data_IF_076631980430
#
_entry.id   IF_076631980430
#
_cell.length_a   1.000
_cell.length_b   1.000
_cell.length_c   1.000
_cell.angle_alpha   90.00
_cell.angle_beta   90.00
_cell.angle_gamma   90.00
#
_symmetry.space_group_name_H-M   'P 1'
#
loop_
_entity.id
_entity.type
_entity.pdbx_description
1 polymer ?
#
# COMPACT_ATOMS: atom_id res chain seq x y z
N UNK A 1 16.56 22.73 22.47
CA UNK A 1 17.03 21.01 22.41
C UNK A 1 17.82 20.96 21.36
N UNK A 2 19.10 20.72 20.75
CA UNK A 2 19.37 20.19 19.73
C UNK A 2 19.19 19.02 19.31
N UNK A 3 18.44 19.06 18.20
CA UNK A 3 17.80 17.48 17.69
C UNK A 3 18.54 16.66 17.71
N UNK A 4 18.75 15.13 18.22
CA UNK A 4 19.19 13.87 17.91
C UNK A 4 19.62 14.57 15.96
N UNK A 5 20.96 13.66 15.71
CA UNK A 5 21.00 12.84 14.82
C UNK A 5 20.46 12.22 13.74
N UNK A 6 20.07 12.18 12.33
CA UNK A 6 18.83 11.33 11.88
C UNK A 6 19.90 10.30 11.90
N UNK A 7 19.15 8.97 11.96
CA UNK A 7 19.81 7.58 12.43
C UNK A 7 20.51 7.19 11.05
N UNK A 8 21.47 6.67 11.19
CA UNK A 8 22.52 6.16 9.90
C UNK A 8 22.01 4.74 9.12
N UNK A 9 22.33 5.26 7.63
CA UNK A 9 21.70 4.34 7.03
C UNK A 9 21.92 2.73 7.37
N UNK A 10 23.54 2.52 7.64
CA UNK A 10 24.09 1.57 8.29
C UNK A 10 22.99 0.36 9.65
N UNK A 11 22.99 2.00 10.68
CA UNK A 11 21.71 1.19 11.77
C UNK A 11 20.46 1.13 11.23
N UNK A 12 19.48 1.52 10.31
CA UNK A 12 18.65 1.41 10.02
C UNK A 12 18.82 -0.48 9.18
N UNK A 13 19.29 -0.24 8.55
CA UNK A 13 19.73 -1.99 7.81
C UNK A 13 20.11 -3.08 8.79
N UNK A 14 20.61 -2.83 9.65
CA UNK A 14 21.35 -3.68 10.68
C UNK A 14 19.63 -3.87 11.54
N UNK A 15 18.58 -2.85 12.07
CA UNK A 15 17.78 -3.14 12.31
C UNK A 15 16.49 -3.79 11.65
N UNK A 16 16.12 -3.38 10.38
CA UNK A 16 15.44 -4.27 9.65
C UNK A 16 15.87 -5.62 9.28
N UNK A 17 17.42 -6.23 9.45
CA UNK A 17 17.97 -7.50 8.80
C UNK A 17 17.71 -8.16 10.25
N UNK A 18 17.36 -7.61 11.24
CA UNK A 18 17.40 -8.18 12.36
C UNK A 18 15.66 -8.61 12.56
N UNK A 19 14.97 -7.61 12.33
CA UNK A 19 13.24 -7.42 11.94
C UNK A 19 13.37 -8.33 11.40
N UNK A 20 13.66 -8.61 10.42
CA UNK A 20 13.23 -9.66 9.29
C UNK A 20 13.78 -11.18 9.78
N UNK A 21 14.74 -11.34 10.16
CA UNK A 21 14.98 -13.13 10.81
C UNK A 21 14.48 -12.87 11.79
N UNK A 22 14.02 -12.31 12.45
CA UNK A 22 12.62 -12.83 14.17
C UNK A 22 11.15 -12.84 13.19
N UNK A 23 11.17 -12.45 12.48
CA UNK A 23 9.67 -12.34 11.34
C UNK A 23 10.18 -14.08 11.01
N UNK A 24 10.88 -14.19 10.10
CA UNK A 24 11.18 -15.80 9.37
C UNK A 24 11.41 -16.77 10.77
N UNK A 25 11.51 -16.79 11.90
CA UNK A 25 12.02 -17.73 12.70
C UNK A 25 11.15 -17.92 13.63
N UNK A 26 9.40 -16.66 13.94
CA UNK A 26 8.65 -16.59 14.84
C UNK A 26 7.62 -17.83 13.81
N UNK A 27 7.74 -17.89 12.62
CA UNK A 27 6.20 -18.47 11.64
C UNK A 27 5.17 -17.75 11.61
N UNK A 28 5.66 -16.66 11.98
CA UNK A 28 4.07 -15.77 11.91
C UNK A 28 3.80 -15.77 10.41
N UNK A 29 2.72 -15.58 9.84
CA UNK A 29 1.98 -14.94 8.66
C UNK A 29 1.87 -13.79 8.29
N UNK A 30 1.85 -12.63 9.13
CA UNK A 30 2.05 -10.96 9.08
C UNK A 30 2.55 -10.71 10.31
N UNK A 31 3.34 -9.45 10.00
CA UNK A 31 4.04 -8.91 11.34
C UNK A 31 4.53 -7.64 10.77
N UNK A 32 4.00 -6.85 11.90
CA UNK A 32 4.31 -5.13 10.89
C UNK A 32 5.54 -4.69 12.27
N UNK A 33 6.76 -4.16 11.37
CA UNK A 33 8.02 -4.44 11.68
C UNK A 33 8.27 -3.22 12.46
N UNK A 34 7.68 -1.85 11.81
CA UNK A 34 7.56 -0.93 12.35
C UNK A 34 6.55 -0.06 11.85
N UNK A 35 6.16 1.26 12.62
CA UNK A 35 5.39 2.57 12.09
C UNK A 35 5.99 3.89 11.95
N UNK A 36 6.10 4.46 10.58
CA UNK A 36 6.56 5.86 10.62
C UNK A 36 5.35 6.65 11.04
N UNK A 37 5.31 7.84 11.85
CA UNK A 37 4.35 8.88 12.24
C UNK A 37 5.23 10.26 12.36
N UNK A 38 4.60 11.27 11.78
CA UNK A 38 5.39 12.52 12.02
C UNK A 38 5.69 12.71 13.10
N UNK A 39 5.62 12.35 14.48
CA UNK A 39 6.30 12.69 15.87
C UNK A 39 7.26 11.39 15.87
N UNK A 40 7.41 10.63 15.24
CA UNK A 40 8.23 9.78 15.69
C UNK A 40 9.76 10.00 14.75
N UNK A 41 9.33 10.85 13.85
CA UNK A 41 10.30 11.61 13.21
C UNK A 41 11.52 12.35 14.07
N UNK A 42 10.10 13.18 15.24
CA UNK A 42 10.89 14.38 15.92
C UNK A 42 11.58 14.02 16.93
N UNK A 43 11.35 12.05 17.21
CA UNK A 43 12.08 11.43 18.20
C UNK A 43 13.61 11.00 17.71
N UNK A 44 13.75 10.90 16.67
CA UNK A 44 15.04 10.23 15.60
C UNK A 44 15.59 8.75 16.56
N UNK A 45 14.61 8.48 16.79
CA UNK A 45 14.30 6.47 17.69
C UNK A 45 14.51 5.94 16.21
N UNK A 46 15.01 4.27 17.28
CA UNK A 46 15.37 3.49 15.98
C UNK A 46 13.44 3.45 15.81
N UNK A 47 13.28 2.77 14.43
CA UNK A 47 12.15 2.02 14.03
C UNK A 47 11.91 1.82 15.40
N UNK A 48 10.16 1.27 15.34
CA UNK A 48 9.87 0.35 16.34
C UNK A 48 8.01 0.50 15.79
N UNK A 49 7.20 -0.80 16.24
CA UNK A 49 5.54 -0.95 15.64
C UNK A 49 5.08 -0.19 16.85
N UNK A 50 4.00 0.70 16.44
CA UNK A 50 3.06 1.62 17.17
C UNK A 50 2.05 1.51 17.30
N UNK A 51 0.90 0.05 18.06
CA UNK A 51 -0.29 -0.06 17.43
C UNK A 51 -0.96 1.25 17.80
N UNK A 52 -1.90 1.75 16.97
CA UNK A 52 -2.89 2.88 17.23
C UNK A 52 -3.72 2.78 18.67
N UNK A 53 -4.01 3.75 18.89
CA UNK A 53 -4.80 4.15 20.27
C UNK A 53 -6.02 3.76 20.52
N UNK A 54 -6.78 3.86 18.96
CA UNK A 54 -7.74 4.50 18.27
C UNK A 54 -7.96 3.12 17.00
N UNK A 55 -9.07 1.83 16.80
CA UNK A 55 -8.57 1.10 15.91
C UNK A 55 -9.00 2.25 14.52
N UNK A 56 -8.19 2.13 13.80
CA UNK A 56 -8.27 2.52 12.49
C UNK A 56 -9.78 2.27 11.68
N UNK A 57 -10.38 3.40 11.31
CA UNK A 57 -12.02 2.95 10.45
C UNK A 57 -11.69 2.50 9.48
N UNK A 58 -10.30 2.86 8.32
CA UNK A 58 -10.12 2.73 7.50
C UNK A 58 -8.22 2.36 7.40
N UNK A 59 -7.96 1.07 6.92
CA UNK A 59 -6.72 0.47 6.86
C UNK A 59 -6.40 0.20 5.38
N UNK A 60 -5.40 1.13 4.84
CA UNK A 60 -5.08 1.67 3.35
C UNK A 60 -3.81 0.41 3.12
N UNK A 61 -3.90 -0.55 2.18
CA UNK A 61 -3.28 -1.67 2.10
C UNK A 61 -2.19 -1.24 0.71
N UNK A 62 -1.06 -0.94 0.82
CA UNK A 62 -0.12 -1.33 -0.32
C UNK A 62 0.80 -2.18 -0.34
N UNK A 63 0.43 -3.46 -0.90
CA UNK A 63 1.49 -4.72 -0.98
C UNK A 63 2.27 -4.46 -2.64
N UNK A 64 3.13 -4.23 -2.39
CA UNK A 64 4.40 -4.62 -3.32
C UNK A 64 5.43 -5.17 -2.92
N UNK A 65 6.41 -5.62 -4.14
CA UNK A 65 7.63 -6.15 -3.89
C UNK A 65 8.96 -5.04 -3.26
N UNK A 66 8.42 -3.63 -3.68
CA UNK A 66 8.88 -2.39 -3.38
C UNK A 66 10.56 -2.72 -3.63
N UNK A 67 10.98 -2.80 -4.87
CA UNK A 67 12.52 -3.28 -5.19
C UNK A 67 12.85 -2.42 -6.40
N UNK A 68 13.08 -0.94 -6.19
CA UNK A 68 12.75 0.24 -5.57
C UNK A 68 10.80 0.50 -5.20
N UNK A 69 10.59 1.10 -4.52
CA UNK A 69 9.18 1.84 -4.25
C UNK A 69 9.36 2.72 -4.81
N UNK A 70 8.40 3.22 -5.80
CA UNK A 70 8.61 4.01 -7.32
C UNK A 70 7.55 5.41 -6.34
N UNK A 71 7.75 6.23 -7.73
CA UNK A 71 6.72 7.50 -7.97
C UNK A 71 5.50 7.06 -8.06
N UNK A 72 5.43 5.51 -9.08
CA UNK A 72 3.62 5.50 -9.07
C UNK A 72 3.12 4.79 -8.03
N UNK A 73 3.97 4.19 -7.21
CA UNK A 73 3.67 3.63 -5.43
C UNK A 73 3.19 5.22 -4.81
N UNK A 74 4.20 5.83 -5.22
CA UNK A 74 3.82 7.18 -4.09
C UNK A 74 2.38 7.85 -4.67
N UNK A 75 1.77 7.90 -5.95
CA UNK A 75 0.76 8.74 -6.27
C UNK A 75 -0.51 7.61 -6.23
N UNK A 76 -0.14 6.47 -6.32
CA UNK A 76 -1.64 5.46 -5.69
C UNK A 76 -1.68 5.43 -4.52
N UNK A 77 -0.77 5.68 -3.13
CA UNK A 77 -0.70 6.15 -1.95
C UNK A 77 -1.82 7.42 -1.63
N UNK A 78 -0.92 8.17 -1.85
CA UNK A 78 -1.09 9.95 -1.57
C UNK A 78 -3.04 9.98 -2.64
N UNK A 79 -3.37 9.81 -3.72
CA UNK A 79 -4.30 9.88 -4.23
C UNK A 79 -5.43 9.41 -3.87
N UNK A 80 -5.01 7.82 -2.97
CA UNK A 80 -6.55 7.07 -2.40
C UNK A 80 -6.94 8.14 -0.70
N UNK A 81 -5.52 8.37 -0.49
CA UNK A 81 -5.58 9.12 0.62
C UNK A 81 -6.79 10.40 0.95
N UNK A 82 -6.33 11.42 -0.29
CA UNK A 82 -7.06 12.17 -0.56
C UNK A 82 -8.13 12.17 -0.98
N UNK A 83 -8.55 11.31 -1.84
CA UNK A 83 -10.24 10.58 -1.68
C UNK A 83 -10.30 10.36 -0.61
N UNK A 84 -10.29 9.64 0.00
CA UNK A 84 -10.79 9.31 1.55
C UNK A 84 -11.09 10.55 1.93
N UNK A 85 -10.25 11.50 2.06
CA UNK A 85 -10.42 12.65 2.95
C UNK A 85 -11.25 12.95 1.99
N UNK A 86 -11.13 13.66 1.15
CA UNK A 86 -12.03 14.16 0.44
C UNK A 86 -13.87 13.56 0.43
N UNK A 87 -14.02 12.82 0.01
CA UNK A 87 -15.55 12.37 -0.22
C UNK A 87 -15.80 11.94 1.51
N UNK A 88 -14.91 11.99 2.52
CA UNK A 88 -16.08 12.43 3.66
C UNK A 88 -16.43 13.76 3.84
N UNK A 89 -15.29 14.47 3.38
CA UNK A 89 -15.80 16.31 3.45
C UNK A 89 -16.90 16.26 2.93
N UNK A 90 -17.39 16.15 2.23
CA UNK A 90 -18.91 16.02 0.79
C UNK A 90 -20.19 15.61 2.01
N UNK A 91 -20.02 14.25 2.52
CA UNK A 91 -21.13 14.08 3.08
C UNK A 91 -21.40 14.28 4.45
N UNK A 92 -20.54 14.46 5.30
CA UNK A 92 -20.82 15.68 7.13
C UNK A 92 -20.36 16.88 6.68
N UNK A 93 -19.83 17.47 5.72
CA UNK A 93 -19.41 18.78 5.39
C UNK A 93 -17.99 18.51 6.78
N UNK A 94 -17.48 17.76 7.46
CA UNK A 94 -16.75 18.01 8.49
C UNK A 94 -15.53 16.74 7.70
N UNK A 95 -14.35 17.50 8.08
CA UNK A 95 -13.07 16.64 7.27
C UNK A 95 -12.92 15.41 8.40
N UNK A 96 -12.79 14.58 8.08
CA UNK A 96 -12.50 13.38 9.13
C UNK A 96 -10.82 13.59 9.44
N UNK A 97 -10.65 13.08 10.62
CA UNK A 97 -9.11 13.46 11.13
C UNK A 97 -8.49 11.84 10.44
N UNK A 98 -7.38 12.31 10.36
CA UNK A 98 -6.28 11.59 9.60
C UNK A 98 -5.84 10.61 10.32
N UNK A 99 -6.68 10.59 11.92
CA UNK A 99 -6.38 9.06 13.02
C UNK A 99 -6.97 8.09 12.63
N UNK A 100 -8.18 8.56 12.03
CA UNK A 100 -8.98 7.19 11.61
C UNK A 100 -8.74 6.46 10.23
N UNK A 101 -7.64 7.05 9.41
CA UNK A 101 -7.27 6.12 8.40
C UNK A 101 -6.02 6.02 8.88
N UNK A 102 -5.24 4.66 8.48
CA UNK A 102 -3.97 4.25 8.40
C UNK A 102 -3.52 3.94 7.20
N UNK A 103 -2.04 3.75 7.01
CA UNK A 103 -1.94 3.14 5.37
C UNK A 103 -0.87 1.90 5.98
N UNK A 104 -0.73 0.79 5.39
CA UNK A 104 -0.10 -0.47 5.98
C UNK A 104 0.78 -0.61 4.34
N UNK A 105 2.36 -0.49 4.31
CA UNK A 105 3.37 -0.60 3.26
C UNK A 105 3.56 -2.27 3.20
N UNK A 106 3.24 -3.25 2.82
CA UNK A 106 2.87 -4.82 2.95
C UNK A 106 4.28 -5.32 1.73
N UNK A 107 5.08 -6.36 2.69
CA UNK A 107 6.28 -6.35 1.64
C UNK A 107 5.96 -8.16 1.89
N UNK A 108 5.60 -8.82 1.28
CA UNK A 108 5.27 -10.35 0.74
C UNK A 108 6.39 -10.92 0.15
N UNK A 109 7.03 -11.67 1.37
CA UNK A 109 8.18 -12.22 1.55
C UNK A 109 8.21 -13.81 0.00
N UNK A 110 7.11 -14.38 0.29
CA UNK A 110 6.89 -15.64 -0.94
C UNK A 110 6.05 -14.87 -1.73
N UNK A 111 6.62 -14.58 -2.65
CA UNK A 111 5.59 -13.70 -3.77
C UNK A 111 5.42 -15.44 -5.15
N UNK A 112 3.87 -15.75 -5.50
CA UNK A 112 3.89 -16.87 -6.05
C UNK A 112 4.43 -16.47 -7.73
N UNK A 113 4.94 -15.42 -8.39
CA UNK A 113 5.04 -15.32 -9.33
C UNK A 113 6.28 -14.95 -9.66
N UNK A 114 7.43 -14.59 -8.66
CA UNK A 114 8.88 -13.71 -8.96
C UNK A 114 10.07 -14.64 -8.64
N UNK A 115 10.61 -14.66 -9.47
CA UNK A 115 12.19 -15.30 -9.52
C UNK A 115 13.24 -14.56 -8.19
N UNK A 116 14.19 -14.42 -8.54
CA UNK A 116 15.07 -14.25 -7.57
C UNK A 116 15.39 -12.55 -7.39
N UNK A 117 15.69 -12.01 -6.17
CA UNK A 117 15.50 -10.70 -5.71
C UNK A 117 16.16 -9.79 -5.68
N UNK A 118 16.82 -8.48 -6.42
CA UNK A 118 17.96 -7.93 -6.74
C UNK A 118 18.38 -7.27 -5.52
N UNK A 119 17.49 -6.11 -4.73
CA UNK A 119 17.73 -6.17 -3.30
C UNK A 119 17.17 -6.96 -2.05
N UNK A 120 17.99 -7.18 -1.00
CA UNK A 120 17.61 -7.93 -0.07
C UNK A 120 16.65 -7.48 0.62
N UNK A 121 16.09 -7.71 1.81
CA UNK A 121 14.73 -7.69 2.14
C UNK A 121 14.88 -6.21 2.87
N UNK A 122 16.23 -6.43 3.86
CA UNK A 122 16.31 -5.32 4.82
C UNK A 122 16.46 -3.94 4.20
N UNK A 123 17.11 -4.37 2.83
CA UNK A 123 17.22 -2.93 1.87
C UNK A 123 16.05 -2.36 1.37
N UNK A 124 14.97 -3.08 1.27
CA UNK A 124 13.93 -2.88 0.41
C UNK A 124 12.59 -2.57 1.59
N UNK A 125 13.16 -3.07 3.37
CA UNK A 125 12.15 -2.34 4.37
C UNK A 125 12.80 -0.84 4.60
N UNK A 126 14.35 -0.72 4.86
CA UNK A 126 15.06 0.31 4.26
C UNK A 126 14.55 1.80 3.27
N UNK A 127 14.10 1.50 2.49
CA UNK A 127 13.60 2.43 1.36
C UNK A 127 12.16 1.99 1.36
N UNK A 128 10.99 1.16 2.17
CA UNK A 128 9.97 1.83 2.41
C UNK A 128 9.76 2.37 3.79
N UNK A 129 10.70 2.73 4.46
CA UNK A 129 10.72 3.87 5.87
C UNK A 129 11.10 4.94 4.92
N UNK A 130 12.06 5.14 4.06
CA UNK A 130 12.72 6.66 3.42
C UNK A 130 11.36 7.00 2.76
N UNK A 131 10.35 5.94 1.49
CA UNK A 131 9.90 6.32 1.30
C UNK A 131 8.15 6.44 2.19
N UNK A 132 7.59 6.09 3.14
CA UNK A 132 6.94 6.27 3.73
C UNK A 132 7.31 8.02 4.61
N UNK A 133 8.49 8.21 5.00
CA UNK A 133 8.62 9.75 4.87
C UNK A 133 8.34 10.76 3.94
N UNK A 134 8.54 10.26 2.62
CA UNK A 134 8.22 11.25 1.35
C UNK A 134 6.92 10.86 1.19
N UNK A 135 6.24 9.99 1.42
CA UNK A 135 4.77 10.05 1.30
C UNK A 135 4.10 11.26 2.41
N UNK A 136 4.33 11.20 3.47
CA UNK A 136 4.23 11.80 4.67
C UNK A 136 4.39 13.46 3.78
N UNK A 137 5.72 13.94 3.50
CA UNK A 137 5.72 15.25 3.60
C UNK A 137 4.92 15.53 2.42
N UNK A 138 4.54 14.80 1.29
CA UNK A 138 3.73 15.08 0.04
C UNK A 138 2.40 15.37 0.70
N UNK A 139 1.78 14.58 1.63
CA UNK A 139 0.53 14.45 1.91
C UNK A 139 0.46 16.38 3.07
N UNK A 140 1.77 16.69 3.45
CA UNK A 140 1.74 17.69 4.42
C UNK A 140 1.56 19.08 3.43
N UNK A 141 3.06 18.70 2.30
CA UNK A 141 3.11 20.03 1.24
C UNK A 141 1.73 20.58 0.52
N UNK A 142 0.60 19.51 0.32
CA UNK A 142 -0.15 19.90 -0.49
C UNK A 142 -1.54 20.49 0.20
N UNK A 143 -1.37 20.36 1.81
CA UNK A 143 -2.22 20.67 2.70
C UNK A 143 -2.02 22.12 3.10
N UNK A 144 -0.71 22.82 2.93
CA UNK A 144 -0.21 24.03 3.12
C UNK A 144 -0.60 24.93 1.94
N UNK A 145 -0.32 24.62 0.40
CA UNK A 145 -0.54 24.88 -0.16
C UNK A 145 -2.53 25.32 -0.89
N UNK A 146 -2.84 24.70 -0.16
CA UNK A 146 -4.62 24.67 0.01
C UNK A 146 -5.48 25.46 0.70
N UNK A 147 -4.17 27.06 1.25
CA UNK A 147 -4.45 27.87 2.37
C UNK A 147 -5.19 27.73 3.19
N UNK A 148 -5.47 26.37 4.15
CA UNK A 148 -6.31 26.25 5.43
C UNK A 148 -5.55 27.08 5.94
N UNK A 149 -5.88 28.84 5.98
CA UNK A 149 -5.13 29.45 7.20
C UNK A 149 -6.11 29.11 8.39
N UNK A 150 -5.31 28.45 9.63
CA UNK A 150 -5.48 28.08 11.01
C UNK A 150 -5.18 27.78 12.17
N UNK A 151 -4.54 28.19 12.48
CA UNK A 151 -4.06 28.80 14.40
C UNK A 151 -3.14 27.47 14.67
N UNK A 152 -2.51 27.58 15.29
CA UNK A 152 -1.22 27.49 16.37
C UNK A 152 -0.33 25.79 16.36
N UNK A 153 0.47 25.68 16.21
CA UNK A 153 1.41 24.18 15.82
C UNK A 153 1.00 23.27 17.22
N UNK A 154 -0.36 23.11 17.40
CA UNK A 154 -0.80 22.19 18.56
C UNK A 154 -1.01 20.75 16.89
N UNK A 155 -0.57 19.68 17.52
CA UNK A 155 0.04 18.39 17.44
C UNK A 155 -1.81 17.75 16.45
N UNK A 156 -1.80 18.24 15.16
CA UNK A 156 -2.24 18.09 14.11
C UNK A 156 -1.46 16.38 13.48
N UNK A 157 -2.36 15.49 13.92
CA UNK A 157 -2.20 13.95 13.98
C UNK A 157 -1.76 14.12 12.18
N UNK A 158 -0.76 13.44 11.93
CA UNK A 158 -0.44 13.34 10.46
C UNK A 158 -0.61 11.94 9.98
N UNK A 159 -0.82 11.27 8.92
CA UNK A 159 -1.02 9.93 8.22
C UNK A 159 -0.21 8.83 9.13
N UNK A 160 -0.31 8.21 9.44
CA UNK A 160 0.81 6.85 10.59
C UNK A 160 1.03 5.93 9.27
N UNK A 161 1.95 5.16 8.82
CA UNK A 161 2.39 4.37 7.55
C UNK A 161 3.36 3.38 8.57
N UNK A 162 2.42 2.10 8.59
CA UNK A 162 3.06 1.01 8.79
C UNK A 162 3.83 -0.07 8.03
N UNK A 163 4.99 -0.49 8.49
CA UNK A 163 5.48 -1.48 7.84
C UNK A 163 5.59 -3.16 8.16
N UNK A 164 4.65 -3.48 6.94
CA UNK A 164 4.33 -4.91 7.60
C UNK A 164 5.19 -5.78 6.30
N UNK A 165 5.29 -7.27 6.65
CA UNK A 165 5.94 -8.26 6.67
C UNK A 165 5.01 -9.35 6.02
N UNK A 166 4.30 -9.85 5.30
CA UNK A 166 3.45 -11.55 5.14
C UNK A 166 4.49 -12.60 4.34
N UNK A 167 4.17 -13.76 5.27
CA UNK A 167 4.70 -14.99 4.43
C UNK A 167 3.37 -15.44 3.13
N UNK A 168 2.32 -14.63 3.26
CA UNK A 168 1.10 -15.09 2.48
C UNK A 168 1.27 -14.45 0.89
N UNK A 169 0.69 -15.49 -0.05
CA UNK A 169 1.03 -14.94 -1.33
C UNK A 169 -0.43 -14.67 -1.41
N UNK A 170 -1.61 -14.70 -1.33
CA UNK A 170 -2.85 -14.61 -2.02
C UNK A 170 -3.28 -13.11 -0.90
N UNK A 171 -4.16 -12.07 -1.69
CA UNK A 171 -4.87 -11.28 -1.31
C UNK A 171 -5.88 -11.36 -0.31
N UNK A 172 -6.40 -12.28 -0.47
CA UNK A 172 -7.61 -12.73 0.47
C UNK A 172 -7.13 -13.17 1.81
N UNK A 173 -5.84 -14.10 1.94
CA UNK A 173 -5.06 -14.57 2.75
C UNK A 173 -4.77 -13.56 3.88
N UNK A 174 -4.27 -12.41 3.19
CA UNK A 174 -3.25 -11.29 3.85
C UNK A 174 -4.24 -10.23 4.06
N UNK A 175 -5.43 -10.16 3.79
CA UNK A 175 -6.74 -9.44 4.05
C UNK A 175 -7.37 -10.54 5.65
N UNK A 176 -7.26 -11.63 5.81
CA UNK A 176 -7.77 -12.08 7.34
C UNK A 176 -6.76 -12.32 8.02
N UNK A 177 -5.44 -12.23 7.66
CA UNK A 177 -4.14 -12.48 8.77
C UNK A 177 -4.59 -10.91 9.41
N UNK A 178 -4.43 -9.22 8.30
CA UNK A 178 -4.80 -8.31 8.83
C UNK A 178 -5.81 -8.29 9.67
N UNK A 179 -7.23 -9.05 9.40
CA UNK A 179 -8.18 -8.79 9.69
C UNK A 179 -8.46 -9.55 11.61
N UNK A 180 -7.55 -10.20 11.82
CA UNK A 180 -7.46 -11.37 12.41
C UNK A 180 -6.09 -10.50 13.70
N UNK A 181 -5.28 -9.59 12.99
CA UNK A 181 -4.15 -8.92 13.50
C UNK A 181 -4.60 -8.11 14.63
N UNK A 182 -4.08 -8.87 16.32
CA UNK A 182 -4.04 -7.54 17.66
C UNK A 182 -3.38 -6.33 17.51
N UNK A 183 -2.32 -6.28 16.34
CA UNK A 183 -1.92 -5.07 16.29
C UNK A 183 -3.19 -3.34 16.03
N UNK A 184 -4.47 -4.22 15.40
CA UNK A 184 -5.14 -3.15 15.15
C UNK A 184 -6.33 -2.61 15.64
N UNK A 185 -6.76 -3.58 16.61
CA UNK A 185 -7.86 -4.01 17.50
C UNK A 185 -7.99 -2.43 18.53
N UNK A 186 -6.68 -1.67 18.63
CA UNK A 186 -6.57 -0.43 19.42
C UNK A 186 -7.15 -0.78 21.09
N UNK A 187 -6.20 0.19 21.76
CA UNK A 187 -5.82 -0.36 23.11
C UNK A 187 -6.17 1.26 24.20
N UNK A 188 -7.00 1.88 23.89
CA UNK A 188 -7.75 2.26 24.46
C UNK A 188 -8.50 1.98 25.60
N UNK A 189 -8.27 1.92 26.55
CA UNK A 189 -8.74 1.55 28.17
C UNK A 189 -9.75 2.59 29.11
N UNK A 190 -11.17 2.07 29.26
CA UNK A 190 -12.29 2.73 29.57
C UNK A 190 -13.43 2.40 29.41
N UNK A 191 -14.34 1.66 29.92
CA UNK A 191 -15.68 1.25 29.97
C UNK A 191 -16.49 2.73 29.00
N UNK A 192 -17.36 2.01 27.84
CA UNK A 192 -18.20 2.61 27.13
C UNK A 192 -18.88 1.36 26.20
N UNK A 193 -20.06 0.63 27.03
CA UNK A 193 -21.02 -0.19 25.87
C UNK A 193 -20.50 -0.01 24.51
N UNK A 194 -19.36 -1.33 24.67
CA UNK A 194 -18.96 -1.85 22.97
C UNK A 194 -20.05 -2.46 22.11
N UNK A 195 -21.01 -0.96 21.61
CA UNK A 195 -21.30 -1.20 20.56
C UNK A 195 -20.63 -0.21 19.28
N UNK A 196 -19.91 -1.24 19.45
CA UNK A 196 -18.80 -0.83 18.62
C UNK A 196 -18.30 -1.91 17.01
N UNK A 197 -19.67 -2.01 16.82
CA UNK A 197 -19.56 -3.55 15.33
C UNK A 197 -19.07 -3.03 14.11
N UNK A 198 -18.44 -1.60 13.87
CA UNK A 198 -18.16 -1.41 12.95
C UNK A 198 -16.78 -1.87 12.50
N UNK A 199 -16.69 -3.21 11.87
CA UNK A 199 -15.15 -3.28 11.53
C UNK A 199 -14.27 -2.45 11.10
N UNK A 200 -13.30 -2.74 11.03
CA UNK A 200 -12.14 -2.06 10.17
C UNK A 200 -12.43 -2.36 8.55
N UNK A 201 -12.86 -1.38 7.51
CA UNK A 201 -12.68 -0.93 6.09
C UNK A 201 -11.32 -1.84 5.64
N UNK A 202 -10.92 -2.02 4.63
CA UNK A 202 -9.84 -2.62 4.17
C UNK A 202 -9.66 -2.11 2.65
N UNK A 203 -9.05 -0.68 2.62
CA UNK A 203 -9.02 -0.69 0.96
C UNK A 203 -7.33 -0.96 0.08
N UNK A 204 -7.54 -1.52 -0.36
CA UNK A 204 -6.68 -2.65 -1.04
C UNK A 204 -5.87 -2.05 -2.18
N UNK A 205 -5.11 -0.94 -2.38
CA UNK A 205 -4.59 -0.31 -3.36
C UNK A 205 -3.45 -1.48 -4.81
N UNK A 206 -4.24 -1.75 -5.56
CA UNK A 206 -3.86 -2.54 -7.05
C UNK A 206 -3.74 -1.61 -8.23
N UNK A 207 -2.61 -2.20 -9.03
CA UNK A 207 -2.62 -2.15 -10.38
C UNK A 207 -3.42 -3.15 -11.25
N UNK A 208 -3.55 -2.51 -12.60
CA UNK A 208 -4.58 -3.52 -13.42
C UNK A 208 -3.72 -4.60 -13.52
N UNK A 209 -2.89 -4.87 -13.93
CA UNK A 209 -2.28 -6.16 -13.65
C UNK A 209 -2.32 -7.22 -12.85
N UNK A 210 -2.03 -6.29 -11.33
CA UNK A 210 -2.79 -7.25 -10.30
C UNK A 210 -4.49 -7.03 -9.97
N UNK A 211 -5.61 -6.77 -10.27
CA UNK A 211 -6.57 -6.93 -11.13
C UNK A 211 -6.67 -8.05 -11.65
N UNK A 212 -6.31 -8.06 -12.60
CA UNK A 212 -6.27 -9.20 -13.30
C UNK A 212 -5.78 -10.48 -12.57
N UNK A 213 -4.64 -10.97 -11.85
CA UNK A 213 -4.76 -11.58 -11.22
C UNK A 213 -5.46 -11.87 -10.43
N UNK A 214 -5.60 -10.84 -9.26
CA UNK A 214 -7.27 -11.32 -8.51
C UNK A 214 -8.48 -11.64 -9.13
N UNK A 215 -8.67 -11.62 -10.27
CA UNK A 215 -9.93 -12.25 -11.09
C UNK A 215 -9.34 -13.59 -11.72
N UNK A 216 -8.29 -14.08 -11.89
CA UNK A 216 -7.88 -15.32 -12.00
C UNK A 216 -8.25 -16.42 -11.62
N UNK A 217 -9.08 -17.46 -12.71
CA UNK A 217 -9.31 -18.34 -11.49
C UNK A 217 -8.00 -19.61 -11.25
N UNK A 218 -7.26 -20.02 -12.02
CA UNK A 218 -5.70 -20.52 -11.74
C UNK A 218 -5.29 -20.38 -10.19
N UNK A 219 -5.45 -19.26 -9.82
CA UNK A 219 -4.97 -19.13 -8.25
C UNK A 219 -5.95 -19.25 -7.34
N UNK A 220 -7.10 -20.19 -7.71
CA UNK A 220 -8.35 -20.95 -6.69
C UNK A 220 -8.13 -22.18 -6.72
N UNK A 221 -7.65 -23.14 -6.36
CA UNK A 221 -7.69 -24.45 -5.96
C UNK A 221 -8.63 -24.84 -5.21
N UNK A 222 -9.75 -25.98 -5.70
CA UNK A 222 -11.08 -26.48 -5.37
C UNK A 222 -10.35 -27.16 -3.84
N UNK A 223 -10.56 -26.71 -2.70
CA UNK A 223 -9.83 -28.03 -1.28
C UNK A 223 -11.27 -28.73 -0.85
N UNK A 224 -12.51 -29.10 -1.68
CA UNK A 224 -13.30 -29.81 -1.28
C UNK A 224 -14.33 -30.41 -2.10
N UNK A 225 -14.35 -32.09 -2.09
CA UNK A 225 -15.11 -33.00 -2.54
C UNK A 225 -16.19 -32.82 -2.31
N UNK A 226 -17.35 -32.22 -1.36
CA UNK A 226 -18.50 -31.78 -0.92
C UNK A 226 -19.71 -30.85 -2.32
N UNK A 227 -20.39 -32.20 -2.35
CA UNK A 227 -21.66 -31.79 -3.51
C UNK A 227 -22.34 -30.42 -2.69
N UNK A 228 -21.91 -29.43 -2.07
CA UNK A 228 -22.77 -28.43 -1.60
C UNK A 228 -22.90 -27.44 -2.22
N UNK A 229 -24.00 -26.24 -1.85
CA UNK A 229 -24.85 -25.66 -2.97
C UNK A 229 -23.21 -25.11 -3.88
N UNK A 230 -23.27 -25.06 -5.37
CA UNK A 230 -22.53 -24.35 -6.65
C UNK A 230 -21.79 -22.69 -6.38
N UNK A 231 -20.46 -23.22 -5.15
CA UNK A 231 -19.63 -21.97 -5.25
C UNK A 231 -18.48 -22.20 -5.71
N UNK A 232 -17.79 -21.58 -6.23
CA UNK A 232 -16.54 -21.24 -6.82
C UNK A 232 -15.87 -21.60 -5.72
N UNK A 233 -14.76 -22.26 -5.96
CA UNK A 233 -13.43 -21.66 -5.14
C UNK A 233 -12.94 -20.40 -4.96
N UNK A 234 -13.07 -19.44 -6.08
CA UNK A 234 -12.69 -18.19 -6.08
C UNK A 234 -13.68 -17.40 -5.48
N UNK A 235 -14.99 -17.83 -5.78
CA UNK A 235 -16.20 -17.38 -4.28
C UNK A 235 -15.68 -17.51 -2.87
N UNK A 236 -15.41 -18.46 -2.44
CA UNK A 236 -15.39 -19.32 -1.00
C UNK A 236 -13.99 -18.09 -0.93
N UNK A 237 -12.72 -17.85 -1.67
CA UNK A 237 -11.80 -17.26 -1.33
C UNK A 237 -12.47 -15.84 -1.31
N UNK A 238 -12.69 -15.13 -2.07
CA UNK A 238 -12.89 -13.73 -2.11
C UNK A 238 -14.51 -13.13 -1.80
N UNK A 239 -15.16 -14.01 -1.21
CA UNK A 239 -16.55 -13.53 -0.67
C UNK A 239 -16.16 -12.95 0.94
N UNK A 240 -15.63 -13.41 1.61
CA UNK A 240 -14.97 -13.02 2.84
C UNK A 240 -13.95 -11.61 2.52
N UNK A 241 -12.76 -11.68 1.15
CA UNK A 241 -12.31 -10.46 1.48
C UNK A 241 -12.92 -9.52 0.74
N UNK A 242 -14.63 -8.89 -0.03
CA UNK A 242 -15.18 -8.27 -0.27
C UNK A 242 -15.86 -8.02 0.75
N UNK A 243 -16.17 -8.91 1.43
CA UNK A 243 -17.32 -8.58 2.30
C UNK A 243 -16.58 -7.34 3.72
N UNK A 244 -15.32 -7.27 3.25
CA UNK A 244 -14.28 -5.96 4.46
C UNK A 244 -13.44 -5.21 3.79
N UNK A 245 -13.44 -5.51 2.62
CA UNK A 245 -12.55 -5.08 2.00
C UNK A 245 -12.72 -4.62 0.55
N UNK A 246 -12.16 -3.21 0.32
CA UNK A 246 -12.14 -2.16 -1.42
C UNK A 246 -11.24 -2.80 -2.18
N UNK A 247 -11.59 -2.76 -3.49
CA UNK A 247 -10.21 -2.49 -4.19
C UNK A 247 -10.08 -1.01 -5.15
N UNK A 248 -8.58 -0.25 -4.97
CA UNK A 248 -8.87 0.88 -5.34
C UNK A 248 -7.81 0.48 -6.55
N UNK A 249 -7.95 0.11 -7.85
CA UNK A 249 -7.51 -0.11 -9.27
C UNK A 249 -6.88 1.64 -9.46
N UNK A 250 -5.65 1.66 -9.53
CA UNK A 250 -4.78 2.84 -10.25
C UNK A 250 -4.26 2.18 -11.72
N UNK A 251 -5.47 2.70 -12.62
CA UNK A 251 -4.54 2.65 -14.23
C UNK A 251 -3.24 3.35 -14.78
N UNK A 252 -2.64 2.39 -15.46
CA UNK A 252 -0.97 2.99 -15.88
C UNK A 252 -1.87 2.36 -17.58
N UNK A 253 -1.10 3.86 -18.39
CA UNK A 253 -0.52 3.88 -19.87
C UNK A 253 0.46 2.72 -20.05
N UNK A 254 0.63 1.51 -19.78
CA UNK A 254 2.05 1.00 -20.30
C UNK A 254 2.15 0.29 -21.27
N UNK A 255 3.08 -0.14 -22.18
CA UNK A 255 3.16 -0.18 -24.08
C UNK A 255 2.84 -2.25 -23.33
N UNK A 256 3.30 -2.73 -22.38
CA UNK A 256 3.02 -4.32 -21.71
C UNK A 256 1.80 -4.81 -21.88
N UNK A 257 0.93 -3.91 -21.28
CA UNK A 257 -0.56 -4.67 -20.81
C UNK A 257 -1.60 -3.84 -21.27
N UNK A 258 -0.79 -3.43 -22.82
CA UNK A 258 -2.16 -2.52 -23.37
C UNK A 258 -2.43 -1.43 -23.33
N UNK A 259 -3.08 -0.45 -24.50
CA UNK A 259 -2.84 0.86 -24.35
C UNK A 259 -4.82 1.04 -23.39
N UNK A 260 -4.18 2.55 -22.92
CA UNK A 260 -5.76 2.93 -21.82
C UNK A 260 -6.61 2.49 -22.42
N UNK A 261 -7.23 2.21 -23.67
CA UNK A 261 -8.28 2.08 -23.94
C UNK A 261 -8.72 0.53 -24.20
N UNK A 262 -7.73 -0.11 -24.35
CA UNK A 262 -7.87 -2.01 -24.22
C UNK A 262 -8.12 -2.33 -22.65
N UNK A 263 -7.76 -1.53 -21.52
CA UNK A 263 -7.95 -1.40 -20.12
C UNK A 263 -8.82 -1.40 -19.83
N UNK A 264 -9.48 0.13 -20.10
CA UNK A 264 -10.79 0.31 -20.20
C UNK A 264 -11.84 -0.36 -21.13
N UNK A 265 -12.07 -0.78 -21.96
CA UNK A 265 -12.92 -1.64 -22.59
C UNK A 265 -13.02 -3.46 -21.69
N UNK A 266 -11.88 -4.10 -21.17
CA UNK A 266 -11.65 -5.28 -20.61
C UNK A 266 -12.37 -4.80 -19.08
N UNK A 267 -12.13 -3.83 -18.33
CA UNK A 267 -12.55 -3.39 -17.38
C UNK A 267 -14.42 -2.99 -17.21
N UNK A 268 -14.21 -2.66 -18.39
CA UNK A 268 -16.32 -2.48 -18.61
C UNK A 268 -16.74 -3.63 -18.72
N UNK A 269 -16.09 -4.68 -19.42
CA UNK A 269 -16.68 -5.82 -19.53
C UNK A 269 -16.58 -7.05 -18.66
N UNK A 270 -15.08 -6.78 -17.74
CA UNK A 270 -15.19 -7.30 -16.66
C UNK A 270 -16.51 -7.10 -15.62
N UNK A 271 -16.65 -5.93 -15.67
CA UNK A 271 -17.14 -5.17 -13.98
C UNK A 271 -19.02 -4.78 -14.69
N UNK A 272 -19.15 -4.41 -15.95
CA UNK A 272 -20.56 -4.02 -16.13
C UNK A 272 -21.06 -4.86 -16.81
N UNK A 273 -20.32 -5.85 -17.55
CA UNK A 273 -21.12 -7.07 -18.14
C UNK A 273 -21.73 -8.22 -17.31
N UNK A 274 -21.63 -8.96 -17.33
CA UNK A 274 -21.43 -10.69 -16.84
C UNK A 274 -20.52 -11.44 -16.28
N UNK A 275 -19.43 -10.43 -17.08
CA UNK A 275 -17.67 -10.66 -17.02
C UNK A 275 -17.12 -11.46 -15.79
N UNK A 276 -17.61 -11.01 -14.16
CA UNK A 276 -17.08 -11.76 -13.17
C UNK A 276 -17.94 -12.75 -13.25
N UNK A 277 -18.70 -13.15 -13.48
CA UNK A 277 -19.79 -14.46 -13.34
C UNK A 277 -19.07 -15.12 -14.10
N UNK A 278 -18.55 -15.04 -15.18
CA UNK A 278 -17.92 -15.67 -16.43
C UNK A 278 -16.53 -16.24 -15.96
N UNK A 279 -15.81 -15.70 -15.09
CA UNK A 279 -14.42 -16.62 -14.95
C UNK A 279 -15.16 -16.62 -13.33
N UNK A 280 -16.07 -17.09 -12.74
CA UNK A 280 -16.62 -18.25 -11.29
C UNK A 280 -16.53 -16.87 -10.60
N UNK A 281 -16.76 -16.06 -10.59
CA UNK A 281 -16.90 -14.37 -9.74
C UNK A 281 -18.19 -14.45 -9.20
N UNK A 282 -18.56 -12.86 -8.99
CA UNK A 282 -20.16 -12.61 -7.81
C UNK A 282 -19.96 -10.97 -8.55
N UNK A 283 -21.27 -11.05 -9.25
CA UNK A 283 -21.39 -9.59 -9.84
C UNK A 283 -21.29 -8.53 -9.16
N UNK A 284 -22.17 -8.82 -7.70
CA UNK A 284 -21.61 -7.70 -6.52
C UNK A 284 -20.27 -7.76 -5.98
N UNK A 285 -19.25 -8.02 -6.36
CA UNK A 285 -17.87 -7.39 -6.11
C UNK A 285 -17.47 -6.29 -7.13
N UNK A 286 -17.84 -6.04 -7.77
CA UNK A 286 -17.99 -4.56 -9.06
C UNK A 286 -18.01 -3.68 -8.20
N UNK A 287 -19.37 -3.82 -7.38
CA UNK A 287 -19.55 -2.51 -6.09
C UNK A 287 -18.40 -2.07 -5.83
N UNK A 288 -17.53 -3.08 -5.23
CA UNK A 288 -16.61 -3.11 -4.30
C UNK A 288 -14.89 -2.36 -5.02
N UNK A 289 -15.17 -2.67 -6.21
CA UNK A 289 -13.78 -1.67 -7.00
C UNK A 289 -13.99 -0.12 -7.37
N UNK A 290 -13.14 0.65 -6.79
CA UNK A 290 -13.16 1.94 -7.29
C UNK A 290 -12.15 1.75 -7.98
N UNK A 291 -12.39 2.84 -9.39
CA UNK A 291 -11.15 2.56 -10.68
C UNK A 291 -10.95 4.16 -10.34
N UNK A 292 -9.28 4.65 -10.23
CA UNK A 292 -8.83 5.62 -10.47
C UNK A 292 -8.04 6.35 -11.74
N UNK A 293 -8.58 6.66 -12.52
CA UNK A 293 -8.14 7.53 -13.66
C UNK A 293 -7.00 8.26 -13.60
N UNK A 294 -6.20 8.41 -13.82
CA UNK A 294 -4.67 8.81 -13.30
C UNK A 294 -4.40 9.66 -15.13
N UNK A 295 -5.88 11.35 -14.80
CA UNK A 295 -5.46 11.56 -16.05
C UNK A 295 -4.06 12.20 -16.29
N UNK A 296 -3.27 11.69 -17.59
CA UNK A 296 -2.00 11.93 -17.89
C UNK A 296 -1.51 13.82 -18.08
N UNK A 297 -0.66 13.89 -17.21
CA UNK A 297 -0.30 15.37 -16.63
C UNK A 297 -1.13 16.44 -17.67
N UNK A 298 -1.91 17.35 -17.31
CA UNK A 298 -1.97 18.71 -17.90
C UNK A 298 -0.91 19.14 -18.88
N UNK A 299 -0.39 18.61 -19.67
CA UNK A 299 0.77 19.15 -20.79
C UNK A 299 0.94 18.30 -22.21
N UNK A 300 -0.61 18.57 -23.03
CA UNK A 300 -0.39 17.69 -23.93
C UNK A 300 1.32 18.30 -24.60
N UNK A 301 2.30 17.38 -24.58
CA UNK A 301 3.79 17.32 -25.10
C UNK A 301 4.47 16.46 -24.47
N UNK A 302 4.30 16.10 -23.62
CA UNK A 302 5.02 15.28 -22.52
C UNK A 302 4.98 13.93 -22.28
N UNK A 303 5.58 12.94 -23.01
CA UNK A 303 5.29 11.61 -22.85
C UNK A 303 5.74 10.94 -21.59
N UNK A 304 4.66 10.31 -20.73
CA UNK A 304 4.65 10.15 -19.52
C UNK A 304 5.49 9.37 -19.09
N UNK A 305 7.05 9.82 -18.88
CA UNK A 305 7.80 8.34 -18.93
C UNK A 305 6.90 7.09 -18.11
N UNK A 306 7.34 5.75 -18.47
CA UNK A 306 6.54 4.85 -17.78
C UNK A 306 7.41 4.77 -16.44
N UNK A 307 6.83 4.89 -15.73
CA UNK A 307 7.29 4.28 -14.10
C UNK A 307 7.32 3.20 -13.24
N UNK A 308 8.37 2.63 -13.20
CA UNK A 308 8.66 1.15 -13.01
C UNK A 308 9.81 0.61 -12.06
N UNK A 309 9.57 -0.17 -10.99
CA UNK A 309 10.50 -1.11 -10.19
C UNK A 309 11.58 -1.25 -11.23
N UNK A 310 11.30 -2.02 -11.87
CA UNK A 310 12.21 -2.45 -13.35
C UNK A 310 12.95 -1.18 -14.00
N UNK A 311 12.45 0.20 -14.42
CA UNK A 311 13.03 1.09 -14.75
C UNK A 311 13.79 1.64 -14.11
N UNK A 312 13.27 2.18 -12.74
CA UNK A 312 14.24 2.41 -11.78
C UNK A 312 15.53 1.95 -11.09
N UNK A 313 15.43 0.61 -11.38
CA UNK A 313 16.55 -0.45 -11.26
C UNK A 313 17.50 -0.40 -12.67
N UNK A 314 16.87 -0.40 -13.96
CA UNK A 314 17.66 0.20 -15.04
C UNK A 314 18.23 1.22 -14.67
N UNK A 315 17.62 2.47 -14.34
CA UNK A 315 18.23 3.99 -14.33
C UNK A 315 19.96 3.50 -13.26
N UNK A 316 19.34 3.04 -12.28
CA UNK A 316 20.64 3.15 -11.30
C UNK A 316 21.54 2.49 -11.73
N UNK A 317 21.50 1.09 -12.25
CA UNK A 317 22.41 0.42 -13.02
C UNK A 317 23.46 1.34 -13.90
N UNK A 318 22.63 2.03 -14.90
CA UNK A 318 23.17 2.79 -16.22
C UNK A 318 23.81 4.27 -15.41
N UNK A 319 23.78 4.40 -14.16
CA UNK A 319 24.14 5.61 -13.21
C UNK A 319 23.34 6.86 -13.72
N UNK A 320 22.19 6.80 -14.41
CA UNK A 320 21.35 7.76 -14.81
C UNK A 320 20.84 8.59 -14.00
N UNK A 321 21.05 9.19 -13.33
CA UNK A 321 20.41 10.27 -11.98
C UNK A 321 19.42 10.60 -11.98
N UNK A 322 19.42 11.24 -13.73
CA UNK A 322 18.31 11.84 -14.01
C UNK A 322 17.08 11.57 -14.19
N UNK A 323 16.91 10.05 -15.00
CA UNK A 323 15.93 9.22 -14.90
C UNK A 323 15.73 8.56 -13.54
N UNK A 324 16.93 8.13 -13.07
CA UNK A 324 16.18 7.64 -11.08
C UNK A 324 15.62 8.47 -10.33
N UNK A 325 16.02 10.06 -10.52
CA UNK A 325 14.26 10.90 -10.12
C UNK A 325 13.60 11.05 -10.54
N UNK A 326 13.09 10.61 -12.28
CA UNK A 326 11.65 10.44 -12.69
C UNK A 326 11.20 9.22 -11.75
N UNK A 327 12.06 8.19 -11.18
CA UNK A 327 11.33 6.64 -11.28
C UNK A 327 10.72 6.88 -9.69
N UNK A 328 11.92 7.34 -8.51
CA UNK A 328 11.63 7.07 -7.20
C UNK A 328 11.45 8.44 -6.34
N UNK A 329 11.47 8.66 -4.95
CA UNK A 329 11.27 9.50 -4.51
C UNK A 329 12.63 10.07 -4.02
N UNK A 330 12.75 11.52 -3.78
CA UNK A 330 14.12 11.73 -3.04
C UNK A 330 15.05 10.82 -2.07
N UNK A 331 14.05 10.34 -0.88
CA UNK A 331 14.73 9.61 0.74
C UNK A 331 14.90 8.55 0.07
N UNK A 332 14.35 7.75 -0.80
CA UNK A 332 14.44 6.30 -1.85
C UNK A 332 15.56 6.22 -2.86
N UNK A 333 15.77 7.46 -3.74
CA UNK A 333 16.86 7.93 -4.27
C UNK A 333 18.12 8.04 -3.46
N UNK A 334 17.99 8.68 -2.39
CA UNK A 334 19.61 8.95 -1.74
C UNK A 334 19.69 7.57 -1.46
N UNK A 335 18.98 7.03 -0.89
CA UNK A 335 19.07 5.50 0.02
C UNK A 335 19.89 4.38 -1.33
N UNK A 336 19.14 4.70 -2.41
CA UNK A 336 20.22 3.72 -3.20
C UNK A 336 21.40 4.27 -3.88
N UNK A 337 21.60 5.27 -3.93
CA UNK A 337 23.01 6.14 -3.86
C UNK A 337 24.17 5.80 -2.86
N UNK A 338 23.64 5.87 -1.76
CA UNK A 338 24.14 6.04 -0.47
C UNK A 338 24.79 4.37 -0.61
N UNK A 339 23.99 3.51 -0.68
CA UNK A 339 24.14 2.28 -0.24
C UNK A 339 24.31 1.05 -1.78
N UNK A 340 24.92 1.90 -2.57
CA UNK A 340 25.21 1.97 -4.07
C UNK A 340 24.41 0.35 -4.93
N UNK A 341 22.82 0.40 -4.34
CA UNK A 341 22.10 -0.43 -4.96
C UNK A 341 21.64 -0.21 -6.37
N UNK A 342 21.48 -1.81 -6.86
CA UNK A 342 21.32 -2.02 -8.49
C UNK A 342 21.99 -1.55 -9.32
N UNK A 343 23.61 -1.61 -9.01
CA UNK A 343 24.88 -1.36 -10.02
C UNK A 343 25.47 -2.21 -10.68
N UNK A 344 25.14 -3.76 -10.37
CA UNK A 344 24.92 -5.14 -11.14
C UNK A 344 24.37 -5.37 -12.03
#
# INVERSE_FOLDING_TARGET
>A
MPGQPPVSGRVLADYFSRAFSEFRQSGAKLSIVCSSSPAAHRQNGLPTPIPPRIRPRTLIVLDSSFNPPTRAHLRMAVSSIRHLVNKNKNRNGQLQPLDTLRLLLLLSINNADKAPKPAAFDQRLAMMWAFARDLQRQLQSDSDAEGVEGGQEEEQGGLTADLGLSTLPYFHEKSAAIAESDFYYGHAAGDGDGDGDGGMDQLMLVGYDTLIRIFNPKYYHSSSTDDGPATTPMQQALDPLFARARLRMVMRADDEWGSATEQRAYLADLLEADGLSRVGGRKEWASRIEIEMVEGGRGAGAQDVAVSSTYARAAARDGDSQRLDKMVSPSVRQWIEQEGLYTE
#
